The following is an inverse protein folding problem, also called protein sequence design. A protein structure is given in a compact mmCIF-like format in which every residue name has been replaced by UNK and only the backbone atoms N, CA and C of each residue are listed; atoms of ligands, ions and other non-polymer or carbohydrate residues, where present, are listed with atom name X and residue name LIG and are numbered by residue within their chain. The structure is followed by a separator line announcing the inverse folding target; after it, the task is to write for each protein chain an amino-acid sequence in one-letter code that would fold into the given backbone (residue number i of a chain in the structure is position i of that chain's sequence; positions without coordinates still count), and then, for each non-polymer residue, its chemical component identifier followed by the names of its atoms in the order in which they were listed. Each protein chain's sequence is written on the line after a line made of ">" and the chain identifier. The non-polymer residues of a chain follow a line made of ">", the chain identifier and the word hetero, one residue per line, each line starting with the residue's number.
data_IF_017592393638
#
_entry.id   IF_017592393638
#
_cell.length_a   1.000
_cell.length_b   1.000
_cell.length_c   1.000
_cell.angle_alpha   90.00
_cell.angle_beta   90.00
_cell.angle_gamma   90.00
#
_symmetry.space_group_name_H-M   'P 1'
#
loop_
_entity.id
_entity.type
_entity.pdbx_description
1 polymer ?
#
# COMPACT_ATOMS: atom_id res chain seq x y z
N UNK A 1 -24.38 -17.16 16.97
CA UNK A 1 -22.70 -17.32 17.79
C UNK A 1 -22.01 -17.27 16.49
N UNK A 2 -21.79 -18.82 15.53
CA UNK A 2 -20.99 -18.84 14.79
C UNK A 2 -21.45 -18.15 13.30
N UNK A 3 -22.46 -17.77 12.94
CA UNK A 3 -22.75 -17.16 11.95
C UNK A 3 -22.87 -15.62 12.17
N UNK A 4 -22.49 -14.94 13.59
CA UNK A 4 -21.64 -13.92 14.03
C UNK A 4 -20.39 -14.02 13.65
N UNK A 5 -19.51 -14.86 13.94
CA UNK A 5 -18.07 -14.94 13.47
C UNK A 5 -17.86 -15.05 12.17
N UNK A 6 -18.69 -15.85 11.29
CA UNK A 6 -18.20 -16.19 9.72
C UNK A 6 -18.80 -14.48 9.32
N UNK A 7 -19.75 -14.19 9.84
CA UNK A 7 -20.36 -12.78 8.60
C UNK A 7 -19.08 -11.95 9.30
N UNK A 8 -18.66 -11.73 10.45
CA UNK A 8 -17.11 -11.21 10.83
C UNK A 8 -16.09 -10.75 10.10
N UNK A 9 -15.69 -12.72 9.92
CA UNK A 9 -14.71 -13.38 8.89
C UNK A 9 -14.95 -12.23 7.75
N UNK A 10 -16.46 -12.69 6.95
CA UNK A 10 -16.58 -11.96 5.32
C UNK A 10 -16.25 -10.38 5.54
N UNK A 11 -16.06 -9.75 6.63
CA UNK A 11 -16.26 -8.45 6.68
C UNK A 11 -15.11 -8.26 6.27
N UNK A 12 -14.13 -8.66 7.16
CA UNK A 12 -12.72 -8.68 7.40
C UNK A 12 -11.77 -8.72 6.00
N UNK A 13 -12.64 -10.15 5.14
CA UNK A 13 -12.12 -10.90 4.08
C UNK A 13 -12.33 -9.29 2.80
N UNK A 14 -13.63 -9.02 2.95
CA UNK A 14 -14.07 -8.08 2.04
C UNK A 14 -13.14 -6.92 2.35
N UNK A 15 -13.28 -6.53 3.08
CA UNK A 15 -12.05 -5.10 3.47
C UNK A 15 -10.81 -4.79 3.14
N UNK A 16 -9.75 -6.79 3.05
CA UNK A 16 -9.20 -7.00 3.00
C UNK A 16 -8.68 -7.26 1.29
N UNK A 17 -9.80 -7.34 0.58
CA UNK A 17 -10.21 -7.76 -0.80
C UNK A 17 -9.90 -5.71 -1.46
N UNK A 18 -10.68 -4.67 -0.48
CA UNK A 18 -10.47 -3.42 -1.05
C UNK A 18 -9.61 -2.97 -1.05
N UNK A 19 -8.35 -3.19 0.49
CA UNK A 19 -7.13 -2.51 0.18
C UNK A 19 -6.21 -3.44 -0.44
N UNK A 20 -6.43 -4.50 -0.73
CA UNK A 20 -5.09 -5.08 -2.00
C UNK A 20 -6.26 -4.72 -3.09
N UNK A 21 -7.22 -4.50 -3.31
CA UNK A 21 -7.23 -3.27 -4.81
C UNK A 21 -7.17 -1.67 -4.78
N UNK A 22 -6.81 -1.34 -3.71
CA UNK A 22 -5.70 -0.07 -3.37
C UNK A 22 -4.57 -0.49 -3.60
N UNK A 23 -3.68 -1.26 -2.91
CA UNK A 23 -2.38 -1.42 -3.39
C UNK A 23 -2.40 -1.39 -4.80
N UNK A 24 -3.53 -2.40 -5.85
CA UNK A 24 -2.92 -2.73 -6.76
C UNK A 24 -3.30 -1.34 -7.82
N UNK A 25 -3.94 -0.59 -7.07
CA UNK A 25 -4.39 0.64 -7.97
C UNK A 25 -2.91 1.48 -7.47
N UNK A 26 -2.42 1.54 -6.45
CA UNK A 26 -1.51 2.81 -6.21
C UNK A 26 -0.14 2.23 -6.99
N UNK A 27 0.20 0.69 -7.45
CA UNK A 27 1.52 0.45 -8.40
C UNK A 27 0.71 0.63 -9.66
N UNK A 28 -0.25 0.88 -9.88
CA UNK A 28 -0.89 1.41 -11.43
C UNK A 28 -0.49 2.69 -11.41
N UNK A 29 -0.93 3.61 -10.57
CA UNK A 29 -0.50 4.73 -10.52
C UNK A 29 0.79 5.18 -9.89
N UNK A 30 1.60 4.86 -9.90
CA UNK A 30 3.47 3.97 -10.08
C UNK A 30 3.43 4.45 -11.67
N UNK A 31 3.20 3.19 -11.85
CA UNK A 31 3.42 3.10 -13.49
C UNK A 31 3.41 4.12 -14.31
N UNK A 32 2.15 4.67 -14.01
CA UNK A 32 1.55 5.94 -14.94
C UNK A 32 2.84 6.99 -14.86
N UNK A 33 2.79 7.31 -13.57
CA UNK A 33 3.54 7.97 -12.90
C UNK A 33 5.29 7.77 -13.71
N UNK A 34 5.89 6.56 -13.70
CA UNK A 34 7.04 6.32 -14.33
C UNK A 34 7.12 6.60 -15.96
N UNK A 35 5.95 5.96 -16.91
CA UNK A 35 6.05 6.55 -17.93
C UNK A 35 5.51 8.14 -18.08
N UNK A 36 4.93 8.92 -17.14
CA UNK A 36 4.64 10.46 -17.71
C UNK A 36 6.54 10.84 -17.18
N UNK A 37 7.27 10.38 -16.51
CA UNK A 37 8.37 10.62 -16.21
C UNK A 37 9.34 11.10 -17.31
N UNK A 38 8.85 9.71 -18.24
CA UNK A 38 9.61 9.27 -19.43
C UNK A 38 9.11 9.71 -20.61
N UNK A 39 8.09 10.29 -20.60
CA UNK A 39 7.58 11.68 -21.43
C UNK A 39 8.22 12.69 -21.36
N UNK A 40 8.33 13.35 -20.06
CA UNK A 40 8.66 14.50 -19.56
C UNK A 40 10.16 14.34 -19.77
N UNK A 41 11.09 13.27 -19.92
CA UNK A 41 12.40 13.30 -20.31
C UNK A 41 12.65 13.50 -21.71
N UNK A 42 12.01 12.85 -22.24
CA UNK A 42 11.88 13.60 -23.74
C UNK A 42 11.45 14.32 -24.29
N UNK A 43 10.60 15.11 -23.57
CA UNK A 43 10.26 16.46 -24.01
C UNK A 43 11.17 17.56 -23.32
N UNK A 44 12.29 17.23 -22.43
CA UNK A 44 13.75 18.27 -21.93
C UNK A 44 14.14 17.96 -23.00
N UNK A 45 14.51 16.53 -23.44
CA UNK A 45 15.54 16.32 -24.74
C UNK A 45 15.33 17.12 -25.98
N UNK A 46 13.88 17.14 -26.10
CA UNK A 46 13.43 17.71 -27.74
C UNK A 46 13.26 19.54 -27.43
N UNK A 47 13.82 19.52 -26.21
CA UNK A 47 14.24 21.46 -25.57
C UNK A 47 12.78 21.89 -24.97
N UNK A 48 11.82 21.39 -25.03
CA UNK A 48 10.54 21.68 -24.46
C UNK A 48 10.17 21.69 -23.02
N UNK A 49 10.77 23.00 -22.31
CA UNK A 49 11.42 23.02 -20.85
C UNK A 49 9.81 23.33 -19.95
N UNK A 50 8.93 23.49 -21.08
CA UNK A 50 7.26 23.83 -19.88
C UNK A 50 6.83 22.98 -19.90
N UNK A 51 6.72 22.31 -21.47
CA UNK A 51 6.11 20.81 -20.88
C UNK A 51 6.69 19.93 -19.81
N UNK A 52 8.31 19.66 -20.22
CA UNK A 52 8.47 18.49 -18.70
C UNK A 52 8.51 19.21 -17.19
N UNK A 53 8.19 20.64 -17.39
CA UNK A 53 8.03 20.94 -15.95
C UNK A 53 6.54 20.57 -15.70
N UNK A 54 5.60 20.60 -16.78
CA UNK A 54 4.50 20.24 -16.27
C UNK A 54 4.52 18.89 -15.96
N UNK A 55 5.14 17.70 -16.91
CA UNK A 55 4.92 16.39 -16.63
C UNK A 55 5.46 16.23 -15.20
N UNK A 56 6.90 16.74 -14.78
CA UNK A 56 7.03 16.40 -13.20
C UNK A 56 6.14 17.14 -13.02
N UNK A 57 5.50 17.99 -12.40
CA UNK A 57 4.46 18.25 -11.94
C UNK A 57 3.19 17.44 -11.15
N UNK A 58 2.74 16.61 -12.91
CA UNK A 58 2.03 16.06 -12.43
C UNK A 58 2.28 14.04 -11.90
N UNK A 59 3.58 13.99 -11.89
CA UNK A 59 4.40 13.17 -11.51
C UNK A 59 4.20 13.41 -10.36
N UNK A 60 4.86 14.09 -9.39
CA UNK A 60 5.32 14.18 -8.00
C UNK A 60 3.55 14.19 -7.40
N UNK A 61 2.51 14.59 -7.75
CA UNK A 61 0.87 14.16 -7.25
C UNK A 61 0.72 12.75 -7.50
N UNK A 62 0.97 12.44 -8.51
CA UNK A 62 0.88 10.74 -9.39
C UNK A 62 1.51 10.10 -7.93
N UNK A 63 2.55 10.13 -7.38
CA UNK A 63 3.30 9.46 -6.62
C UNK A 63 3.49 9.92 -5.59
N UNK A 64 2.71 11.15 -5.15
CA UNK A 64 2.39 11.69 -3.60
C UNK A 64 0.82 10.43 -3.23
N UNK A 65 -0.37 10.73 -4.52
CA UNK A 65 -1.37 10.16 -4.15
C UNK A 65 -0.96 8.44 -4.27
N UNK A 66 -0.44 8.05 -4.50
CA UNK A 66 0.14 6.69 -4.61
C UNK A 66 0.87 6.02 -3.49
N UNK A 67 1.50 6.66 -3.02
CA UNK A 67 2.24 6.31 -1.87
C UNK A 67 1.17 6.86 -0.71
N UNK A 68 0.16 7.97 -0.51
CA UNK A 68 -1.24 7.83 0.49
C UNK A 68 -1.93 6.87 0.78
N UNK A 69 -2.01 6.32 -0.15
CA UNK A 69 -2.67 5.39 -1.03
C UNK A 69 -2.12 3.98 0.16
N UNK A 70 -0.73 3.45 -0.62
CA UNK A 70 -0.28 2.15 -0.34
C UNK A 70 0.08 2.77 1.18
N UNK A 71 -0.22 3.47 2.05
CA UNK A 71 0.33 3.81 3.15
C UNK A 71 -0.91 3.88 4.52
N UNK A 72 -1.92 3.96 3.15
CA UNK A 72 -3.53 3.83 4.21
C UNK A 72 -3.67 2.12 4.19
N UNK A 73 -3.58 1.72 2.98
CA UNK A 73 -3.10 0.39 2.47
C UNK A 73 -2.68 -0.78 3.90
N UNK A 74 -1.04 -0.32 3.77
CA UNK A 74 -0.17 -1.05 4.76
C UNK A 74 -0.79 -0.69 6.29
N UNK A 75 -1.01 0.63 6.15
CA UNK A 75 -1.67 0.66 7.90
C UNK A 75 -2.51 -0.14 8.50
N UNK A 76 -3.61 -0.62 7.66
CA UNK A 76 -5.05 -1.52 7.78
C UNK A 76 -4.18 -2.99 8.11
N UNK A 77 -3.35 -3.36 7.02
CA UNK A 77 -2.84 -4.80 7.27
C UNK A 77 -1.67 -4.81 8.74
N UNK A 78 -1.38 -3.96 8.69
CA UNK A 78 -0.55 -3.76 10.13
C UNK A 78 -1.85 -3.84 11.30
N UNK A 79 -2.69 -3.20 11.10
CA UNK A 79 -4.02 -3.17 12.12
C UNK A 79 -4.13 -5.02 12.47
N UNK A 80 -4.56 -5.18 11.27
CA UNK A 80 -4.89 -6.72 11.05
C UNK A 80 -3.78 -7.62 11.66
N UNK A 81 -3.01 -7.07 11.05
CA UNK A 81 -1.58 -8.28 12.13
C UNK A 81 -1.29 -8.29 13.46
N UNK A 82 -1.84 -6.58 13.96
CA UNK A 82 -1.93 -6.99 15.39
C UNK A 82 -3.31 -7.77 16.53
N UNK A 83 -4.26 -7.68 15.35
CA UNK A 83 -5.03 -8.38 15.76
C UNK A 83 -5.44 -9.69 15.87
N UNK A 84 -4.58 -10.16 14.60
CA UNK A 84 -4.04 -11.97 14.60
C UNK A 84 -3.59 -12.00 15.85
N UNK A 85 -2.04 -11.49 16.00
CA UNK A 85 -1.04 -11.46 17.19
C UNK A 85 -1.73 -11.53 18.21
N UNK A 86 -2.86 -10.72 18.71
CA UNK A 86 -3.68 -10.55 20.23
C UNK A 86 -4.12 -11.57 20.13
N UNK A 87 -4.56 -12.35 18.94
CA UNK A 87 -5.94 -13.31 19.02
C UNK A 87 -5.18 -15.02 18.69
N UNK A 88 -3.86 -14.94 18.51
CA UNK A 88 -3.29 -16.31 18.63
C UNK A 88 -2.36 -16.53 19.65
N UNK A 89 -2.72 -15.92 20.87
CA UNK A 89 -2.29 -16.33 22.22
C UNK A 89 -2.31 -17.26 23.06
N UNK A 90 -2.67 -18.80 22.31
CA UNK A 90 -3.22 -19.46 22.57
C UNK A 90 -2.13 -20.83 22.23
N UNK A 91 -1.66 -20.66 21.60
CA UNK A 91 -0.47 -21.47 20.74
C UNK A 91 0.98 -21.33 20.36
N UNK A 92 2.03 -21.79 20.85
CA UNK A 92 2.96 -21.51 20.37
C UNK A 92 3.16 -21.45 18.72
N UNK A 93 3.11 -21.96 18.03
CA UNK A 93 2.99 -22.38 17.06
C UNK A 93 2.25 -21.13 16.03
N UNK A 94 1.35 -20.61 16.49
CA UNK A 94 0.34 -19.85 15.82
C UNK A 94 0.96 -18.13 16.20
N UNK A 95 1.09 -18.15 17.58
CA UNK A 95 2.03 -16.84 18.29
C UNK A 95 3.46 -16.57 17.23
N UNK A 96 4.40 -17.60 17.43
CA UNK A 96 5.44 -17.15 16.60
C UNK A 96 4.82 -16.67 14.69
N UNK A 97 4.15 -17.13 14.38
CA UNK A 97 3.47 -16.97 12.85
C UNK A 97 3.06 -15.79 13.09
N UNK A 98 1.96 -15.29 13.89
CA UNK A 98 1.39 -14.02 13.60
C UNK A 98 2.55 -12.59 14.10
N UNK A 99 3.67 -13.04 14.91
CA UNK A 99 4.41 -11.97 15.94
C UNK A 99 5.45 -11.58 14.05
N UNK A 100 6.17 -12.73 13.57
CA UNK A 100 6.68 -12.53 12.32
C UNK A 100 5.94 -11.63 10.74
N UNK A 101 4.83 -12.33 10.76
CA UNK A 101 3.44 -11.51 10.15
C UNK A 101 3.75 -9.72 10.40
N UNK A 102 3.74 -9.44 12.02
CA UNK A 102 3.31 -8.35 12.37
C UNK A 102 4.19 -7.57 12.30
N UNK A 103 5.65 -8.42 12.28
CA UNK A 103 6.90 -7.71 12.13
C UNK A 103 7.09 -7.34 10.50
N UNK A 104 6.98 -8.30 9.53
CA UNK A 104 6.91 -7.84 8.54
C UNK A 104 6.19 -6.77 7.83
N UNK A 105 5.02 -6.78 8.34
CA UNK A 105 3.87 -5.67 7.59
C UNK A 105 4.25 -4.34 8.67
N UNK A 106 4.78 -4.07 9.48
CA UNK A 106 6.00 -3.07 10.04
C UNK A 106 6.55 -2.77 9.96
N UNK A 107 7.89 -3.61 8.85
CA UNK A 107 9.15 -3.13 8.24
C UNK A 107 8.51 -2.41 6.92
N UNK A 108 7.38 -3.22 6.33
CA UNK A 108 7.06 -2.90 5.01
C UNK A 108 6.40 -1.42 4.96
N UNK A 109 5.44 -1.12 6.06
CA UNK A 109 4.97 0.29 6.29
C UNK A 109 5.90 1.31 6.13
N UNK A 110 6.88 0.98 7.50
CA UNK A 110 8.30 1.70 7.57
C UNK A 110 8.80 2.00 6.40
N UNK A 111 9.26 0.97 5.65
CA UNK A 111 9.90 1.23 4.18
C UNK A 111 9.32 2.18 3.59
N UNK A 112 8.00 1.90 3.28
CA UNK A 112 7.06 3.07 2.34
C UNK A 112 6.93 4.33 3.16
N UNK A 113 6.92 4.69 4.06
CA UNK A 113 6.74 5.45 4.71
C UNK A 113 8.40 6.25 4.39
N UNK A 114 9.48 5.68 4.52
CA UNK A 114 10.81 6.48 4.41
C UNK A 114 10.75 6.71 2.77
N UNK A 115 10.31 5.76 2.13
CA UNK A 115 10.16 6.18 -0.08
C UNK A 115 9.02 7.57 0.28
N UNK A 116 8.09 7.79 1.13
CA UNK A 116 7.38 8.88 0.78
C UNK A 116 7.69 10.28 0.93
#
# INVERSE_FOLDING_TARGET
>A
MEEDILAGEARTLNDSLGYILAVIGSVLLSFGATALQRDGVCLALAGDSAGARAAQDRVRRLRLLAGAILIGALGYFLCLALRAAEESAGTPEAEASARANLWASFLVLLAALIRF
#
